data_IF_953543987892
#
_entry.id   IF_953543987892
#
_cell.length_a   1.000
_cell.length_b   1.000
_cell.length_c   1.000
_cell.angle_alpha   90.00
_cell.angle_beta   90.00
_cell.angle_gamma   90.00
#
_symmetry.space_group_name_H-M   'P 1'
#
loop_
_entity.id
_entity.type
_entity.pdbx_description
1 polymer ?
#
# COMPACT_ATOMS: atom_id res chain seq x y z
N UNK A 1 -37.58 39.13 -58.92
CA UNK A 1 -37.21 40.44 -58.79
C UNK A 1 -39.24 40.43 -58.39
N UNK A 2 -40.01 40.46 -57.16
CA UNK A 2 -39.48 41.45 -56.04
C UNK A 2 -38.55 40.47 -54.66
N UNK A 3 -38.06 41.22 -53.67
CA UNK A 3 -38.53 42.41 -53.03
C UNK A 3 -38.52 41.77 -51.79
N UNK A 4 -37.80 42.43 -50.64
CA UNK A 4 -37.15 41.74 -49.34
C UNK A 4 -38.61 41.67 -48.48
N UNK A 5 -38.74 41.03 -47.85
CA UNK A 5 -39.65 40.92 -46.24
C UNK A 5 -38.54 41.25 -44.94
N UNK A 6 -38.09 42.38 -44.88
CA UNK A 6 -37.53 42.17 -42.56
C UNK A 6 -38.93 42.09 -42.09
N UNK A 7 -38.31 40.89 -41.06
CA UNK A 7 -39.30 40.06 -40.18
C UNK A 7 -38.07 40.85 -39.05
N UNK A 8 -39.04 41.41 -38.03
CA UNK A 8 -38.46 42.04 -36.74
C UNK A 8 -38.51 40.94 -35.74
N UNK A 9 -37.95 40.24 -35.11
CA UNK A 9 -37.77 39.77 -34.03
C UNK A 9 -38.26 40.55 -32.53
N UNK A 10 -39.45 39.89 -31.65
CA UNK A 10 -39.78 40.70 -30.55
C UNK A 10 -38.96 40.38 -29.62
N UNK A 11 -38.64 41.34 -28.56
CA UNK A 11 -37.70 41.57 -27.50
C UNK A 11 -38.73 40.90 -26.37
N UNK A 12 -37.53 40.29 -25.17
CA UNK A 12 -37.76 39.11 -24.19
C UNK A 12 -38.58 40.65 -23.34
N UNK A 13 -39.51 40.03 -22.60
CA UNK A 13 -40.36 40.68 -21.03
C UNK A 13 -39.29 40.25 -19.65
N UNK A 14 -39.07 41.02 -18.66
CA UNK A 14 -38.67 40.97 -17.15
C UNK A 14 -39.75 40.04 -16.06
N UNK A 15 -38.77 39.55 -15.37
CA UNK A 15 -40.02 38.54 -14.39
C UNK A 15 -40.14 39.60 -13.56
N UNK A 16 -41.23 39.47 -12.62
CA UNK A 16 -41.70 40.10 -11.86
C UNK A 16 -41.37 39.83 -10.14
N UNK A 17 -41.25 40.73 -9.00
CA UNK A 17 -40.67 40.78 -7.95
C UNK A 17 -41.31 39.58 -7.12
N UNK A 18 -40.08 38.98 -6.07
CA UNK A 18 -40.42 37.96 -4.64
C UNK A 18 -41.38 38.97 -4.28
N UNK A 19 -42.13 38.06 -3.21
CA UNK A 19 -43.18 38.07 -2.19
C UNK A 19 -42.65 37.77 -1.01
N UNK A 20 -42.75 38.44 0.27
CA UNK A 20 -41.71 38.16 1.41
C UNK A 20 -43.07 37.83 2.42
N UNK A 21 -43.13 37.31 3.21
CA UNK A 21 -44.23 36.31 4.06
C UNK A 21 -43.51 36.44 5.14
N UNK A 22 -43.55 36.91 6.63
CA UNK A 22 -43.02 36.88 7.91
C UNK A 22 -44.68 36.40 8.56
N UNK A 23 -44.38 35.42 9.81
CA UNK A 23 -44.70 35.21 10.86
C UNK A 23 -45.54 34.04 11.41
N UNK A 24 -45.77 33.65 12.70
CA UNK A 24 -45.25 34.09 13.74
C UNK A 24 -44.33 33.11 14.83
N UNK A 25 -43.57 33.59 16.03
CA UNK A 25 -43.18 32.51 17.06
C UNK A 25 -44.28 32.25 18.00
N UNK A 26 -44.15 30.97 18.90
CA UNK A 26 -44.42 30.36 20.04
C UNK A 26 -43.69 29.25 20.97
N UNK A 27 -42.86 29.85 21.67
CA UNK A 27 -43.15 29.07 22.82
C UNK A 27 -42.70 27.41 22.84
N UNK A 28 -41.50 27.29 24.31
CA UNK A 28 -40.94 26.44 24.58
C UNK A 28 -42.21 25.30 25.21
N UNK A 29 -41.62 23.83 25.58
CA UNK A 29 -42.02 23.32 26.30
C UNK A 29 -41.28 21.65 26.22
N UNK A 30 -40.47 21.51 27.49
CA UNK A 30 -39.60 20.72 27.45
C UNK A 30 -40.51 19.01 28.17
N UNK A 31 -40.38 17.80 27.56
CA UNK A 31 -40.34 16.37 27.72
C UNK A 31 -39.99 15.50 26.78
N UNK A 32 -39.32 14.62 27.93
CA UNK A 32 -37.88 13.28 27.31
C UNK A 32 -39.34 12.18 27.75
N UNK A 33 -38.64 10.94 26.92
CA UNK A 33 -38.77 10.24 27.60
C UNK A 33 -37.81 9.01 27.55
N UNK A 34 -37.65 8.65 28.91
CA UNK A 34 -36.60 7.39 29.06
C UNK A 34 -36.94 6.02 27.84
N UNK A 35 -36.04 4.91 27.67
CA UNK A 35 -36.28 3.69 27.14
C UNK A 35 -35.20 3.16 28.62
N UNK A 36 -35.89 1.70 28.66
CA UNK A 36 -35.39 0.86 29.48
C UNK A 36 -35.24 -0.58 28.47
N UNK A 37 -34.89 -1.46 29.26
CA UNK A 37 -33.37 -2.20 28.64
C UNK A 37 -34.29 -3.36 27.89
N UNK A 38 -33.43 -4.02 26.70
CA UNK A 38 -33.29 -5.49 26.10
C UNK A 38 -31.69 -5.06 25.38
N UNK A 39 -30.61 -5.42 25.31
CA UNK A 39 -30.65 -7.26 25.79
C UNK A 39 -29.09 -7.90 25.27
N UNK A 40 -28.59 -8.68 25.43
CA UNK A 40 -26.69 -8.82 25.04
C UNK A 40 -26.96 -9.42 23.53
N UNK A 41 -26.22 -9.13 22.73
CA UNK A 41 -25.24 -9.67 22.32
C UNK A 41 -24.05 -9.41 21.94
N UNK A 42 -22.85 -10.44 21.94
CA UNK A 42 -21.29 -10.49 22.41
C UNK A 42 -20.78 -10.08 20.65
N UNK A 43 -19.93 -9.01 21.09
CA UNK A 43 -19.03 -8.58 19.71
C UNK A 43 -17.43 -8.86 20.08
N UNK A 44 -17.36 -9.88 19.33
CA UNK A 44 -15.71 -9.82 19.72
C UNK A 44 -14.52 -9.40 19.25
N UNK A 45 -14.28 -8.08 20.20
CA UNK A 45 -13.18 -7.50 20.12
C UNK A 45 -11.71 -8.28 19.92
N UNK A 46 -11.17 -8.01 18.86
CA UNK A 46 -9.68 -8.91 18.29
C UNK A 46 -8.84 -7.60 19.37
N UNK A 47 -8.42 -7.42 20.66
CA UNK A 47 -7.59 -6.23 21.08
C UNK A 47 -6.16 -6.29 20.57
N UNK A 48 -6.14 -5.78 20.19
CA UNK A 48 -4.11 -5.24 19.24
C UNK A 48 -3.30 -4.62 20.79
N UNK A 49 -3.60 -5.00 21.80
CA UNK A 49 -2.93 -4.50 22.89
C UNK A 49 -2.10 -5.65 23.61
N UNK A 50 -1.70 -6.26 22.83
CA UNK A 50 -0.74 -7.59 24.03
C UNK A 50 1.16 -7.65 23.46
N UNK A 51 1.04 -6.61 22.94
CA UNK A 51 2.60 -6.44 22.64
C UNK A 51 3.83 -5.37 23.34
N UNK A 52 3.18 -4.12 24.37
CA UNK A 52 3.97 -3.30 24.67
C UNK A 52 4.41 -2.95 26.37
N UNK A 53 3.57 -3.66 26.73
CA UNK A 53 4.35 -4.41 28.72
C UNK A 53 5.10 -5.64 29.14
N UNK A 54 6.21 -5.64 29.05
CA UNK A 54 6.98 -6.49 29.67
C UNK A 54 8.54 -6.33 29.64
N UNK A 55 9.31 -4.78 30.01
CA UNK A 55 10.37 -4.87 30.28
C UNK A 55 10.40 -3.61 31.29
N UNK A 56 10.40 -3.64 32.86
CA UNK A 56 10.70 -2.81 33.84
C UNK A 56 10.75 -3.32 34.99
N UNK A 57 11.49 -3.82 35.16
CA UNK A 57 11.85 -4.28 36.29
C UNK A 57 13.10 -5.16 36.84
N UNK A 58 13.83 -4.52 37.36
CA UNK A 58 14.85 -4.73 38.48
C UNK A 58 16.93 -5.12 37.94
N UNK A 59 17.25 -4.34 39.31
CA UNK A 59 18.55 -4.60 39.68
C UNK A 59 19.70 -2.94 38.54
N UNK A 60 20.24 -2.38 39.61
CA UNK A 60 20.85 -2.92 40.90
C UNK A 60 22.14 -2.00 41.29
N UNK A 61 22.20 -1.28 42.69
CA UNK A 61 23.63 -0.45 42.83
C UNK A 61 24.75 -1.04 42.88
N UNK A 62 26.22 -0.18 42.46
CA UNK A 62 27.49 -0.40 42.18
C UNK A 62 28.16 0.25 41.42
N UNK A 63 29.32 0.48 41.46
CA UNK A 63 30.20 1.23 43.18
C UNK A 63 31.65 0.99 42.32
N UNK A 64 31.94 2.25 41.70
CA UNK A 64 33.97 2.16 42.24
C UNK A 64 34.62 2.30 41.03
N UNK A 65 35.02 3.59 40.39
CA UNK A 65 36.92 3.84 40.42
C UNK A 65 37.51 3.15 39.50
N UNK A 66 38.07 3.98 38.40
CA UNK A 66 39.63 3.21 37.90
C UNK A 66 39.90 4.54 37.08
N UNK A 67 41.32 5.13 37.66
CA UNK A 67 41.93 6.24 36.35
C UNK A 67 42.89 6.07 35.84
N UNK A 68 43.69 6.43 34.96
CA UNK A 68 44.99 6.50 34.57
C UNK A 68 45.43 6.22 33.12
N UNK A 69 46.34 7.19 32.49
CA UNK A 69 47.08 6.58 31.56
C UNK A 69 46.90 7.74 30.05
N UNK A 70 48.15 8.39 30.08
CA UNK A 70 48.35 8.87 28.64
C UNK A 70 49.47 7.97 28.30
N UNK A 71 49.32 7.89 26.77
CA UNK A 71 50.74 8.17 25.93
C UNK A 71 50.48 7.83 24.10
N UNK A 72 50.84 8.85 23.44
CA UNK A 72 51.66 8.80 22.45
C UNK A 72 52.27 7.63 21.50
N UNK A 73 52.18 7.60 20.39
CA UNK A 73 53.08 7.45 19.18
C UNK A 73 52.92 6.44 18.44
N UNK A 74 53.01 6.63 17.30
CA UNK A 74 53.78 6.57 15.99
C UNK A 74 54.07 5.10 15.64
N UNK A 75 54.01 5.17 14.43
CA UNK A 75 54.73 5.16 13.11
C UNK A 75 54.17 4.24 11.65
N UNK A 76 54.48 5.08 10.26
CA UNK A 76 54.31 4.60 9.42
C UNK A 76 54.94 3.25 9.05
N UNK A 77 54.54 2.64 7.93
CA UNK A 77 55.23 1.97 6.44
C UNK A 77 54.79 1.56 5.05
N UNK A 78 55.06 1.97 4.42
CA UNK A 78 54.61 1.55 3.18
C UNK A 78 55.68 0.69 2.54
N UNK A 79 55.73 0.39 1.37
CA UNK A 79 56.44 -0.53 0.37
C UNK A 79 56.29 -1.69 0.13
N UNK A 80 55.29 -2.56 -0.89
CA UNK A 80 55.79 -2.60 -2.28
C UNK A 80 56.59 -3.60 -2.14
N UNK A 81 55.91 -4.48 -3.17
CA UNK A 81 56.77 -5.41 -4.19
C UNK A 81 56.37 -6.38 -5.06
N UNK A 82 56.51 -6.28 -6.25
CA UNK A 82 55.46 -7.69 -7.52
C UNK A 82 57.18 -8.28 -7.61
N UNK A 83 56.37 -9.59 -8.04
CA UNK A 83 57.58 -10.24 -8.82
C UNK A 83 56.39 -10.90 -10.14
N UNK A 84 57.04 -11.41 -11.33
CA UNK A 84 56.26 -12.06 -12.38
C UNK A 84 57.50 -13.11 -12.84
N UNK A 85 56.91 -14.18 -13.15
CA UNK A 85 57.80 -14.96 -14.64
C UNK A 85 57.17 -16.44 -14.53
N UNK A 86 57.09 -17.30 -15.06
CA UNK A 86 57.61 -17.29 -16.15
C UNK A 86 56.55 -18.90 -16.80
N UNK A 87 55.99 -18.89 -17.79
CA UNK A 87 56.11 -20.12 -18.96
C UNK A 87 56.98 -20.84 -19.33
N UNK A 88 57.00 -22.10 -20.19
CA UNK A 88 57.18 -22.80 -20.90
C UNK A 88 56.56 -23.25 -21.84
N UNK A 89 56.68 -23.14 -22.87
CA UNK A 89 55.82 -24.39 -24.63
C UNK A 89 56.73 -25.50 -24.61
N UNK A 90 55.67 -26.40 -24.88
CA UNK A 90 55.56 -26.83 -26.60
C UNK A 90 55.69 -28.27 -26.80
N UNK A 91 55.22 -29.26 -27.71
CA UNK A 91 54.30 -29.05 -28.62
C UNK A 91 53.50 -30.21 -28.52
N UNK A 92 52.83 -30.29 -29.96
CA UNK A 92 52.40 -30.75 -30.99
C UNK A 92 51.63 -32.43 -30.68
N UNK A 93 50.57 -32.78 -31.82
CA UNK A 93 50.09 -33.85 -32.14
C UNK A 93 48.82 -34.29 -32.13
N UNK A 94 48.02 -33.94 -33.25
CA UNK A 94 46.63 -34.68 -33.64
C UNK A 94 46.68 -36.39 -33.86
N UNK A 95 46.03 -36.84 -33.63
CA UNK A 95 44.89 -37.48 -34.87
C UNK A 95 43.14 -37.28 -34.01
N UNK A 96 42.38 -37.31 -34.88
CA UNK A 96 40.67 -37.43 -35.12
C UNK A 96 40.65 -38.81 -34.79
N UNK A 97 39.84 -39.08 -33.97
CA UNK A 97 38.38 -40.63 -34.60
C UNK A 97 37.27 -40.33 -33.37
N UNK A 98 36.37 -40.70 -34.00
CA UNK A 98 34.61 -40.43 -33.15
C UNK A 98 34.30 -41.57 -32.45
N UNK A 99 32.94 -41.96 -31.81
CA UNK A 99 32.90 -41.92 -30.06
C UNK A 99 32.47 -43.33 -29.69
N UNK A 100 31.65 -43.45 -28.49
CA UNK A 100 31.15 -44.31 -28.01
C UNK A 100 31.02 -44.05 -26.72
N UNK A 101 30.31 -44.62 -25.92
CA UNK A 101 29.31 -43.94 -24.87
C UNK A 101 29.33 -44.48 -23.15
N UNK A 102 28.50 -43.39 -22.72
CA UNK A 102 28.03 -43.45 -21.15
C UNK A 102 29.12 -43.53 -20.13
N UNK A 103 29.15 -42.67 -19.30
CA UNK A 103 28.73 -42.81 -17.38
C UNK A 103 28.34 -41.36 -16.98
N UNK A 104 27.69 -41.38 -16.19
CA UNK A 104 27.41 -40.26 -15.25
C UNK A 104 28.27 -39.52 -14.39
N UNK A 105 27.66 -38.08 -14.54
CA UNK A 105 28.07 -37.33 -12.99
C UNK A 105 27.13 -36.54 -12.55
N UNK A 106 26.70 -36.90 -11.06
CA UNK A 106 25.58 -36.11 -10.61
C UNK A 106 25.40 -34.60 -10.86
N UNK A 107 24.40 -33.80 -11.16
CA UNK A 107 23.78 -33.01 -10.60
C UNK A 107 24.38 -32.84 -8.70
N UNK A 108 24.61 -32.29 -9.07
CA UNK A 108 24.87 -31.03 -7.53
C UNK A 108 24.03 -30.31 -7.28
N UNK A 109 22.30 -30.50 -7.25
CA UNK A 109 22.04 -29.98 -7.56
C UNK A 109 21.87 -29.05 -5.56
N UNK A 110 22.48 -27.55 -6.22
CA UNK A 110 22.43 -26.42 -4.67
C UNK A 110 20.92 -26.11 -4.74
N UNK A 111 20.09 -27.13 -3.51
CA UNK A 111 19.12 -26.46 -3.09
C UNK A 111 19.03 -25.24 -2.58
N UNK A 112 19.31 -24.36 -2.83
CA UNK A 112 18.71 -23.05 -2.51
C UNK A 112 17.51 -23.21 -2.12
N UNK A 113 17.49 -22.42 -0.34
CA UNK A 113 16.52 -22.95 0.57
C UNK A 113 15.52 -21.44 -0.43
N UNK A 114 14.65 -21.99 -1.18
CA UNK A 114 13.50 -21.34 -1.53
C UNK A 114 12.64 -21.30 -0.53
N UNK A 115 12.74 -20.75 0.60
CA UNK A 115 11.71 -20.24 1.22
C UNK A 115 10.45 -20.15 0.37
N UNK A 116 9.44 -20.74 0.43
CA UNK A 116 8.13 -20.73 -0.24
C UNK A 116 7.39 -19.10 0.60
N UNK A 117 7.21 -18.20 -0.20
CA UNK A 117 7.08 -17.35 0.17
C UNK A 117 5.36 -18.01 0.73
N UNK A 118 4.83 -17.30 1.76
CA UNK A 118 3.41 -17.91 2.73
C UNK A 118 2.67 -17.46 1.11
N UNK A 119 1.62 -18.49 1.23
CA UNK A 119 0.58 -18.27 0.46
C UNK A 119 -0.86 -17.92 0.63
N UNK A 120 -1.16 -16.60 -0.02
CA UNK A 120 -1.88 -15.11 0.30
C UNK A 120 -2.88 -16.05 0.65
N UNK A 121 -3.84 -15.38 1.16
CA UNK A 121 -5.36 -15.56 1.93
C UNK A 121 -5.97 -14.95 0.81
N UNK A 122 -6.98 -16.29 0.30
CA UNK A 122 -7.73 -16.06 -0.75
C UNK A 122 -9.27 -15.45 -0.10
N UNK A 123 -9.96 -14.76 -0.98
CA UNK A 123 -11.67 -14.68 -0.92
C UNK A 123 -11.99 -14.90 -2.47
N UNK A 124 -12.44 -16.43 -2.61
CA UNK A 124 -12.36 -16.42 -3.58
C UNK A 124 -13.93 -16.05 -3.96
N UNK A 125 -14.09 -15.59 -5.20
CA UNK A 125 -15.40 -15.24 -5.81
C UNK A 125 -16.30 -16.36 -5.95
N UNK A 126 -17.70 -16.14 -6.03
CA UNK A 126 -18.86 -16.91 -5.18
C UNK A 126 -19.43 -18.06 -7.16
N UNK A 127 -18.43 -16.74 -8.27
CA UNK A 127 -19.00 -17.40 -9.21
C UNK A 127 -17.70 -17.07 -9.82
N UNK A 128 -17.39 -17.50 -11.23
CA UNK A 128 -15.72 -17.25 -12.02
C UNK A 128 -15.85 -15.71 -11.96
N UNK A 129 -14.64 -15.70 -11.48
CA UNK A 129 -13.88 -14.34 -11.16
C UNK A 129 -13.98 -13.58 -12.83
N UNK A 130 -14.29 -12.13 -12.65
CA UNK A 130 -14.23 -11.31 -13.63
C UNK A 130 -13.22 -10.24 -13.42
N UNK A 131 -13.15 -10.00 -12.05
CA UNK A 131 -12.34 -9.00 -11.39
C UNK A 131 -11.26 -9.32 -10.21
N UNK A 132 -10.50 -8.42 -10.06
CA UNK A 132 -9.83 -8.78 -8.18
C UNK A 132 -9.37 -7.70 -8.19
N UNK A 133 -9.29 -7.90 -6.58
CA UNK A 133 -8.79 -6.86 -5.69
C UNK A 133 -7.92 -7.54 -4.76
N UNK A 134 -6.47 -7.00 -5.11
CA UNK A 134 -5.25 -7.32 -4.18
C UNK A 134 -5.25 -6.24 -3.50
N UNK A 135 -4.79 -6.90 -2.10
CA UNK A 135 -4.90 -6.09 -0.98
C UNK A 135 -3.66 -6.33 0.20
N UNK A 136 -2.79 -5.56 0.47
CA UNK A 136 -1.53 -5.29 1.03
C UNK A 136 -1.62 -5.28 2.74
N UNK A 137 -1.67 -6.04 3.17
CA UNK A 137 -1.92 -6.00 4.97
C UNK A 137 -0.63 -4.71 5.39
N UNK A 138 -0.79 -4.01 6.81
CA UNK A 138 0.31 -3.39 7.10
C UNK A 138 1.53 -4.31 8.28
N UNK A 139 2.22 -3.33 8.57
CA UNK A 139 3.45 -3.89 9.36
C UNK A 139 2.60 -4.80 10.26
N UNK A 140 3.43 -5.51 10.42
CA UNK A 140 3.52 -6.73 11.90
C UNK A 140 2.36 -7.98 11.80
N UNK A 141 1.33 -7.12 10.30
CA UNK A 141 0.03 -8.70 10.28
C UNK A 141 0.58 -9.04 9.18
N UNK A 142 -0.89 -9.79 9.49
CA UNK A 142 -1.06 -11.14 8.24
C UNK A 142 -2.21 -10.86 6.90
N UNK A 143 -2.09 -11.71 5.63
CA UNK A 143 -3.43 -11.17 4.98
C UNK A 143 -4.84 -11.49 5.10
N UNK A 144 -4.70 -12.33 6.44
CA UNK A 144 -5.79 -12.89 6.91
C UNK A 144 -7.16 -12.26 7.53
N UNK A 145 -6.54 -11.16 8.19
CA UNK A 145 -7.58 -10.47 8.64
C UNK A 145 -8.01 -9.64 7.97
N UNK A 146 -7.73 -8.95 7.03
CA UNK A 146 -8.05 -8.21 6.37
C UNK A 146 -8.58 -9.14 5.26
N UNK A 147 -8.46 -10.27 4.65
CA UNK A 147 -9.08 -11.45 3.79
C UNK A 147 -10.81 -11.38 4.58
N UNK A 148 -10.98 -11.49 5.89
CA UNK A 148 -12.14 -11.81 6.67
C UNK A 148 -12.97 -10.42 6.34
N UNK A 149 -12.23 -9.46 7.13
CA UNK A 149 -12.74 -8.26 6.08
C UNK A 149 -13.49 -8.17 5.09
N UNK A 150 -12.60 -8.59 4.03
CA UNK A 150 -13.20 -8.37 2.37
C UNK A 150 -14.73 -9.34 2.07
N UNK A 151 -14.36 -10.80 3.14
CA UNK A 151 -15.39 -11.59 2.73
C UNK A 151 -16.81 -10.78 3.35
N UNK A 152 -17.00 -10.27 4.71
CA UNK A 152 -17.65 -9.16 4.70
C UNK A 152 -18.74 -8.18 3.60
N UNK A 153 -17.77 -7.78 2.73
CA UNK A 153 -18.10 -6.90 2.00
C UNK A 153 -18.10 -7.22 0.22
N UNK A 154 -18.18 -8.88 0.37
CA UNK A 154 -17.26 -9.17 -1.27
C UNK A 154 -18.70 -9.63 -1.87
N UNK A 155 -18.06 -9.31 -3.42
CA UNK A 155 -19.06 -9.25 -4.88
C UNK A 155 -18.64 -10.50 -5.53
N UNK A 156 -20.17 -11.13 -5.76
CA UNK A 156 -19.84 -12.51 -6.26
C UNK A 156 -19.31 -12.40 -7.59
N UNK A 157 -18.19 -11.93 -8.11
CA UNK A 157 -17.55 -12.04 -9.44
C UNK A 157 -16.15 -11.15 -9.25
N UNK A 158 -15.49 -10.99 -7.69
CA UNK A 158 -14.55 -10.36 -7.39
C UNK A 158 -13.77 -10.97 -6.52
N UNK A 159 -12.39 -11.97 -6.67
CA UNK A 159 -11.70 -12.26 -6.15
C UNK A 159 -10.62 -11.31 -5.20
N UNK A 160 -10.62 -11.75 -3.83
CA UNK A 160 -10.03 -11.09 -2.88
C UNK A 160 -8.86 -11.48 -2.85
N UNK A 161 -7.54 -10.91 -2.98
CA UNK A 161 -6.27 -11.31 -2.82
C UNK A 161 -5.47 -10.69 -1.49
N UNK A 162 -4.91 -10.99 0.08
CA UNK A 162 -4.51 -10.60 0.86
C UNK A 162 -2.86 -11.53 0.70
N UNK A 163 -1.82 -10.90 -0.02
CA UNK A 163 -1.03 -11.77 0.12
C UNK A 163 -0.61 -11.47 1.46
N UNK A 164 1.19 -12.19 1.98
CA UNK A 164 1.78 -12.24 2.95
C UNK A 164 2.86 -11.48 2.73
N UNK A 165 3.10 -9.83 3.62
CA UNK A 165 4.59 -10.07 3.38
C UNK A 165 5.62 -10.85 4.05
N UNK A 166 6.83 -10.77 3.42
CA UNK A 166 7.80 -11.85 3.62
C UNK A 166 8.59 -11.31 4.87
N UNK A 167 9.14 -12.09 6.05
CA UNK A 167 9.59 -11.88 7.26
C UNK A 167 10.70 -11.13 7.18
N UNK A 168 11.23 -9.91 7.73
CA UNK A 168 12.16 -9.34 7.45
C UNK A 168 12.91 -8.61 9.13
N UNK A 169 13.44 -8.51 9.17
CA UNK A 169 14.26 -7.54 10.12
C UNK A 169 13.44 -6.04 9.68
N UNK A 170 13.07 -4.74 10.98
CA UNK A 170 12.63 -3.72 10.36
C UNK A 170 13.09 -3.26 11.60
N UNK A 171 13.99 -1.85 11.02
CA UNK A 171 14.53 -0.74 11.83
C UNK A 171 13.99 -0.26 12.62
N UNK A 172 12.86 0.35 12.70
CA UNK A 172 11.97 0.89 13.56
C UNK A 172 11.88 0.16 14.96
N UNK A 173 11.73 -0.99 14.69
CA UNK A 173 11.73 -2.19 15.61
C UNK A 173 12.71 -2.63 16.22
N UNK A 174 13.66 -1.97 16.39
CA UNK A 174 14.89 -2.13 16.90
C UNK A 174 15.54 -3.77 15.99
N UNK A 175 15.54 -3.51 14.84
CA UNK A 175 15.28 -4.84 13.77
C UNK A 175 14.97 -6.19 13.95
N UNK A 176 13.77 -5.91 14.99
CA UNK A 176 12.91 -7.52 15.14
C UNK A 176 12.52 -7.99 14.21
N UNK A 177 12.22 -9.30 13.48
CA UNK A 177 12.19 -9.79 12.57
C UNK A 177 10.59 -10.20 12.72
N UNK A 178 9.73 -9.32 11.61
CA UNK A 178 8.37 -9.22 11.81
C UNK A 178 8.03 -9.29 9.72
N UNK A 179 6.74 -9.56 9.74
CA UNK A 179 5.83 -9.63 8.36
C UNK A 179 6.21 -8.00 7.69
N UNK A 180 6.73 -7.74 6.97
CA UNK A 180 7.13 -6.39 6.25
C UNK A 180 7.34 -6.35 4.65
N UNK A 181 7.21 -5.25 4.37
CA UNK A 181 6.91 -5.17 2.81
C UNK A 181 8.04 -4.76 2.16
N UNK A 182 8.54 -3.80 3.18
CA UNK A 182 10.12 -2.87 2.94
C UNK A 182 10.66 -2.52 4.43
N UNK A 183 11.88 -1.86 4.29
CA UNK A 183 12.32 -1.57 5.90
C UNK A 183 11.58 -0.04 6.17
N UNK A 184 10.99 -0.15 7.21
CA UNK A 184 10.84 1.17 7.78
C UNK A 184 11.59 1.74 9.15
N UNK A 185 11.83 2.91 8.56
CA UNK A 185 13.12 3.93 9.72
C UNK A 185 12.46 4.10 10.50
N UNK A 186 11.91 5.29 10.17
CA UNK A 186 10.88 6.46 10.85
C UNK A 186 9.59 6.80 10.29
N UNK A 187 8.71 7.16 11.34
CA UNK A 187 7.47 7.57 10.95
C UNK A 187 7.29 8.97 11.51
N UNK A 188 8.26 10.26 10.63
CA UNK A 188 8.75 11.62 10.48
C UNK A 188 8.59 11.78 9.26
N UNK A 189 8.27 13.15 8.33
CA UNK A 189 7.90 13.69 7.32
C UNK A 189 9.24 13.55 6.41
N UNK A 190 10.38 13.53 7.60
CA UNK A 190 11.71 13.59 7.14
C UNK A 190 12.48 12.09 7.50
N UNK A 191 11.81 11.22 7.61
CA UNK A 191 12.38 10.37 7.72
C UNK A 191 12.72 9.79 6.43
N UNK A 192 14.48 8.81 6.67
CA UNK A 192 14.64 8.04 5.28
C UNK A 192 13.43 7.12 5.53
N UNK A 193 13.50 6.69 4.33
CA UNK A 193 12.76 5.24 3.23
C UNK A 193 13.59 4.13 2.67
N UNK A 194 13.22 3.20 2.61
CA UNK A 194 13.78 2.20 1.99
C UNK A 194 13.55 1.99 0.72
N UNK A 195 14.07 3.00 -0.26
CA UNK A 195 14.02 3.34 -1.79
C UNK A 195 14.38 1.75 -2.37
N UNK A 196 15.11 1.12 -2.29
CA UNK A 196 15.72 -0.37 -3.01
C UNK A 196 14.56 -1.13 -2.54
N UNK A 197 13.53 -1.05 -0.84
CA UNK A 197 13.69 -2.35 -0.90
C UNK A 197 11.62 -2.21 -1.24
N UNK A 198 11.20 -0.43 -1.20
CA UNK A 198 10.26 -0.01 -1.82
C UNK A 198 9.85 -0.53 -3.34
N UNK A 199 10.78 -0.26 -4.32
CA UNK A 199 10.61 -0.54 -5.44
C UNK A 199 11.10 -2.19 -5.59
N UNK A 200 11.53 -2.73 -4.79
CA UNK A 200 11.44 -4.30 -4.93
C UNK A 200 10.62 -4.86 -4.50
N UNK A 201 9.64 -4.57 -3.74
CA UNK A 201 8.57 -4.45 -3.57
C UNK A 201 7.26 -4.64 -4.11
N UNK A 202 7.24 -3.42 -4.67
CA UNK A 202 6.82 -2.94 -6.17
C UNK A 202 6.67 -3.67 -7.26
N UNK A 203 8.01 -4.26 -7.38
CA UNK A 203 7.86 -5.45 -8.64
C UNK A 203 7.51 -6.57 -8.42
N UNK A 204 7.48 -6.99 -7.14
CA UNK A 204 7.22 -8.19 -6.26
C UNK A 204 5.23 -7.89 -6.67
N UNK A 205 4.86 -6.67 -6.42
CA UNK A 205 3.05 -7.01 -6.49
C UNK A 205 3.17 -6.42 -7.85
N UNK A 206 3.80 -6.16 -8.38
CA UNK A 206 3.51 -5.83 -10.65
C UNK A 206 3.39 -7.37 -10.79
N UNK A 207 4.48 -8.46 -10.77
CA UNK A 207 4.35 -9.78 -10.72
C UNK A 207 2.82 -10.39 -10.39
N UNK A 208 2.72 -9.52 -9.21
CA UNK A 208 1.32 -10.66 -8.64
C UNK A 208 -0.07 -10.38 -9.66
N UNK A 209 0.01 -8.55 -9.77
CA UNK A 209 -1.01 -8.55 -11.23
C UNK A 209 -0.87 -9.33 -12.66
N UNK A 210 0.31 -9.49 -12.59
CA UNK A 210 1.00 -10.06 -14.41
C UNK A 210 0.28 -11.28 -13.65
N UNK A 211 0.31 -12.49 -12.28
CA UNK A 211 -0.09 -13.82 -12.57
C UNK A 211 -1.60 -13.41 -12.53
N UNK A 212 -2.67 -12.66 -11.64
CA UNK A 212 -4.04 -12.40 -12.47
C UNK A 212 -4.86 -12.38 -14.17
N UNK A 213 -3.35 -11.33 -14.54
CA UNK A 213 -3.40 -11.04 -16.00
C UNK A 213 -4.06 -12.66 -16.82
N UNK A 214 -2.37 -13.49 -16.42
CA UNK A 214 -2.52 -14.53 -16.64
C UNK A 214 -3.47 -15.20 -17.00
N UNK A 215 -4.11 -15.31 -15.82
CA UNK A 215 -5.64 -16.74 -15.18
C UNK A 215 -6.66 -15.98 -16.01
N UNK A 216 -6.39 -15.13 -16.79
CA UNK A 216 -7.19 -14.45 -17.27
C UNK A 216 -8.51 -12.61 -16.63
N UNK A 217 -8.00 -12.07 -15.72
CA UNK A 217 -8.23 -11.29 -15.41
C UNK A 217 -8.09 -9.96 -15.35
N UNK A 218 -8.39 -8.95 -16.75
CA UNK A 218 -7.46 -8.14 -17.23
C UNK A 218 -6.91 -7.02 -16.30
N UNK A 219 -5.89 -6.24 -16.13
CA UNK A 219 -5.09 -5.54 -15.72
C UNK A 219 -6.01 -3.97 -15.01
N UNK A 220 -6.61 -3.49 -16.49
CA UNK A 220 -8.46 -3.07 -15.72
C UNK A 220 -9.33 -3.02 -15.09
N UNK A 221 -9.46 -4.69 -14.68
CA UNK A 221 -10.29 -4.87 -13.83
C UNK A 221 -9.65 -5.37 -12.54
N UNK A 222 -8.66 -4.92 -12.24
CA UNK A 222 -7.68 -5.06 -10.58
C UNK A 222 -7.52 -3.93 -10.12
N UNK A 223 -7.95 -3.85 -8.79
CA UNK A 223 -8.01 -2.52 -7.69
C UNK A 223 -6.81 -3.08 -6.72
N UNK A 224 -5.66 -2.38 -6.86
CA UNK A 224 -4.90 -2.70 -5.79
C UNK A 224 -5.24 -1.64 -4.37
N UNK A 225 -4.76 -2.00 -3.64
CA UNK A 225 -5.39 -1.48 -2.30
C UNK A 225 -4.30 -1.83 -1.23
N UNK A 226 -4.33 -1.17 0.48
CA UNK A 226 -3.43 -1.93 1.23
C UNK A 226 -4.08 -0.59 2.60
N UNK A 227 -3.59 -1.04 3.75
CA UNK A 227 -3.61 -0.80 5.26
C UNK A 227 -2.14 0.05 5.38
N UNK A 228 -1.37 1.39 5.84
CA UNK A 228 -0.54 1.82 6.08
C UNK A 228 0.25 1.29 5.34
N UNK A 229 1.45 0.40 5.58
CA UNK A 229 2.64 0.20 4.66
C UNK A 229 2.39 -0.43 3.90
N UNK A 230 1.12 -1.28 3.23
CA UNK A 230 0.97 -1.76 2.27
C UNK A 230 0.12 -0.97 1.55
N UNK A 231 -0.96 0.02 2.22
CA UNK A 231 -1.31 1.16 1.62
C UNK A 231 -0.56 1.48 0.64
N UNK A 232 0.76 2.53 1.21
CA UNK A 232 2.16 3.15 0.44
C UNK A 232 2.76 2.20 -0.55
N UNK A 233 2.75 1.04 -0.04
CA UNK A 233 2.75 0.11 -1.75
C UNK A 233 2.45 -0.26 -2.90
N UNK A 234 0.76 0.25 -2.25
CA UNK A 234 -0.16 -0.15 -3.39
C UNK A 234 -0.19 0.97 -4.18
N UNK A 235 -0.34 2.49 -3.41
CA UNK A 235 -0.13 3.71 -4.42
C UNK A 235 0.96 4.18 -4.84
N UNK A 236 2.01 3.52 -4.54
CA UNK A 236 4.07 3.49 -5.36
C UNK A 236 3.17 2.32 -6.59
N UNK A 237 2.99 1.38 -5.96
CA UNK A 237 3.05 0.21 -7.60
C UNK A 237 1.91 1.05 -8.84
N UNK A 238 0.73 1.15 -7.86
CA UNK A 238 0.04 1.76 -9.22
C UNK A 238 0.29 3.04 -10.00
N UNK A 239 1.10 3.91 -9.21
CA UNK A 239 1.62 4.97 -9.80
C UNK A 239 2.93 4.94 -10.50
N UNK A 240 3.67 3.89 -10.70
CA UNK A 240 4.95 3.80 -11.31
C UNK A 240 4.89 2.59 -12.62
N UNK A 241 3.71 1.29 -12.02
CA UNK A 241 3.42 0.51 -13.55
C UNK A 241 3.00 0.92 -14.83
N UNK A 242 3.36 0.18 -15.83
CA UNK A 242 2.60 0.55 -16.91
C UNK A 242 1.30 -0.21 -17.26
N UNK A 243 1.60 -1.12 -16.54
CA UNK A 243 -0.47 -1.91 -16.73
C UNK A 243 -1.22 -1.14 -16.04
N UNK A 244 -2.43 -0.82 -17.01
CA UNK A 244 -3.61 0.13 -16.45
C UNK A 244 -4.49 -1.06 -15.30
N UNK A 245 -4.86 -0.06 -13.80
CA UNK A 245 -5.40 -0.78 -13.42
C UNK A 245 -6.84 0.07 -13.28
N UNK A 246 -7.53 -0.60 -12.80
CA UNK A 246 -9.03 0.06 -12.36
C UNK A 246 -9.13 1.01 -11.59
N UNK A 247 -8.12 1.17 -10.34
CA UNK A 247 -7.93 2.23 -8.99
C UNK A 247 -7.33 1.18 -7.47
N UNK A 248 -7.07 2.40 -6.99
CA UNK A 248 -6.72 1.95 -5.41
C UNK A 248 -7.70 2.27 -4.46
N UNK A 249 -7.51 1.36 -3.46
CA UNK A 249 -8.04 1.94 -2.11
C UNK A 249 -7.08 2.13 -0.97
N UNK A 250 -6.68 3.38 -0.44
CA UNK A 250 -5.19 3.91 0.38
C UNK A 250 -5.51 4.25 1.80
N UNK A 251 -5.73 2.99 2.87
CA UNK A 251 -6.45 3.35 4.23
C UNK A 251 -4.67 3.53 5.11
N UNK A 252 -5.24 4.77 5.80
CA UNK A 252 -4.64 4.98 6.95
C UNK A 252 -2.75 5.54 6.35
N UNK A 253 -2.31 5.40 5.39
CA UNK A 253 -0.79 5.27 5.38
C UNK A 253 -0.55 7.04 4.24
N UNK A 254 0.57 6.98 3.53
CA UNK A 254 1.12 7.79 2.90
C UNK A 254 1.95 7.07 1.37
N UNK A 255 2.01 8.59 0.78
CA UNK A 255 2.96 8.23 -1.10
C UNK A 255 4.27 7.96 -0.11
N UNK A 256 4.94 7.06 -0.35
CA UNK A 256 6.62 6.86 -0.16
C UNK A 256 6.87 7.43 -1.42
N UNK A 257 8.57 7.54 -0.75
CA UNK A 257 8.96 8.70 -1.85
C UNK A 257 8.85 9.51 -2.60
N UNK A 258 7.56 10.68 -1.72
CA UNK A 258 7.08 11.58 -2.87
C UNK A 258 8.21 12.41 -3.42
N UNK A 259 9.04 12.52 -2.83
CA UNK A 259 9.95 13.63 -3.69
C UNK A 259 10.70 13.16 -4.95
N UNK A 260 10.44 11.78 -5.53
CA UNK A 260 11.36 11.55 -6.60
C UNK A 260 9.63 11.22 -7.41
N UNK A 261 8.78 11.75 -6.96
CA UNK A 261 7.58 12.00 -8.06
C UNK A 261 7.59 13.22 -8.42
N UNK A 262 7.04 13.35 -10.23
CA UNK A 262 7.27 14.73 -10.91
C UNK A 262 6.36 15.84 -9.70
N UNK A 263 6.48 17.18 -10.37
CA UNK A 263 5.67 18.34 -9.70
C UNK A 263 4.35 18.05 -10.29
N UNK A 264 4.41 18.05 -11.47
CA UNK A 264 3.20 17.71 -12.49
C UNK A 264 2.45 16.31 -12.17
N UNK A 265 1.46 16.50 -13.56
CA UNK A 265 0.99 14.77 -13.43
C UNK A 265 1.99 13.54 -14.45
N UNK A 266 1.96 12.66 -13.42
CA UNK A 266 2.73 11.43 -14.06
C UNK A 266 2.35 10.64 -15.20
N UNK A 267 1.33 11.64 -15.73
CA UNK A 267 1.56 10.97 -17.06
C UNK A 267 0.87 9.47 -17.34
N UNK A 268 1.20 8.96 -18.64
CA UNK A 268 1.43 6.99 -19.00
C UNK A 268 -0.23 6.70 -18.35
N UNK A 269 -0.11 5.58 -18.32
CA UNK A 269 -1.52 4.16 -18.06
C UNK A 269 -2.57 4.52 -17.65
N UNK A 270 -2.07 5.38 -16.09
CA UNK A 270 -2.67 5.31 -15.13
C UNK A 270 -2.53 6.55 -14.73
N UNK A 271 -2.31 7.87 -15.31
CA UNK A 271 -3.06 9.31 -15.23
C UNK A 271 -4.26 9.32 -14.84
N UNK A 272 -5.35 8.68 -14.72
CA UNK A 272 -6.56 8.76 -14.76
C UNK A 272 -6.89 7.72 -13.52
N UNK A 273 -6.42 6.84 -13.19
CA UNK A 273 -6.69 5.95 -12.04
C UNK A 273 -7.46 6.65 -10.93
N UNK A 274 -8.80 5.56 -10.17
CA UNK A 274 -9.86 6.21 -9.32
C UNK A 274 -8.58 6.07 -8.34
N UNK A 275 -8.61 6.76 -7.47
CA UNK A 275 -8.18 6.20 -6.11
C UNK A 275 -8.92 7.10 -4.72
N UNK A 276 -8.92 6.17 -3.93
CA UNK A 276 -9.97 6.10 -2.78
C UNK A 276 -9.17 6.07 -1.48
N UNK A 277 -8.98 7.43 -0.98
CA UNK A 277 -8.05 7.53 0.41
C UNK A 277 -8.73 7.42 1.19
N UNK A 278 -8.69 6.74 2.35
CA UNK A 278 -9.28 6.88 3.92
C UNK A 278 -8.03 6.65 4.87
N UNK A 279 -8.67 7.54 5.75
CA UNK A 279 -7.95 7.73 7.21
C UNK A 279 -8.70 8.43 8.51
N UNK A 280 -7.84 7.58 9.67
CA UNK A 280 -8.30 8.10 10.96
C UNK A 280 -8.17 9.84 11.28
N UNK A 281 -9.23 10.00 11.79
CA UNK A 281 -9.14 11.14 12.59
C UNK A 281 -8.09 11.30 13.45
N UNK A 282 -7.80 10.50 14.38
CA UNK A 282 -7.39 10.13 15.41
C UNK A 282 -6.31 9.08 15.44
N UNK A 283 -5.56 8.92 14.16
CA UNK A 283 -4.47 7.88 14.02
C UNK A 283 -3.53 8.80 14.46
N UNK A 284 -2.77 7.90 15.64
CA UNK A 284 -1.47 8.25 16.52
C UNK A 284 -0.22 7.92 15.99
N UNK A 285 -0.36 6.43 14.63
CA UNK A 285 0.87 5.65 13.75
C UNK A 285 1.44 6.98 12.86
N UNK A 286 0.37 7.08 12.00
CA UNK A 286 0.38 7.68 10.24
C UNK A 286 -0.89 8.80 10.42
N UNK A 287 -0.25 9.93 11.40
CA UNK A 287 -0.58 11.21 11.30
C UNK A 287 -1.66 12.13 10.55
N UNK A 288 -3.14 11.74 10.66
CA UNK A 288 -4.16 12.49 9.56
C UNK A 288 -3.10 13.54 8.35
N UNK A 289 -2.17 14.07 9.37
CA UNK A 289 -1.16 15.16 8.30
C UNK A 289 -0.80 14.49 6.92
N UNK A 290 0.14 13.54 7.25
CA UNK A 290 0.84 12.88 6.35
C UNK A 290 -0.33 11.82 4.97
N UNK A 291 -1.71 11.97 5.65
CA UNK A 291 -2.78 11.40 4.65
C UNK A 291 -3.28 12.56 4.08
N UNK A 292 -3.12 14.19 4.70
CA UNK A 292 -3.58 14.87 3.65
C UNK A 292 -2.45 15.42 2.64
N UNK A 293 -1.67 15.28 2.76
CA UNK A 293 -0.26 15.89 2.04
C UNK A 293 -0.37 14.74 1.15
N UNK A 294 -0.75 13.58 1.74
CA UNK A 294 -0.95 12.80 0.20
C UNK A 294 -1.54 12.70 -0.34
N UNK A 295 -2.89 12.97 -0.13
CA UNK A 295 -4.43 13.42 -1.09
C UNK A 295 -3.82 14.55 -1.51
N UNK A 296 -3.37 15.70 -1.42
CA UNK A 296 -2.68 16.71 -2.20
C UNK A 296 -1.92 16.69 -3.22
N UNK A 297 -0.56 15.75 -2.65
CA UNK A 297 -0.10 15.74 -4.10
C UNK A 297 -0.30 14.20 -5.20
N UNK A 298 -1.76 13.35 -4.94
CA UNK A 298 -2.07 12.20 -5.77
C UNK A 298 -2.66 13.24 -6.72
N UNK A 299 -3.69 14.28 -6.36
CA UNK A 299 -4.69 15.30 -7.45
C UNK A 299 -3.25 15.98 -8.25
N UNK A 300 -2.02 16.50 -8.02
CA UNK A 300 -1.46 17.01 -8.68
C UNK A 300 -0.56 15.41 -9.74
N UNK A 301 -0.68 14.39 -8.99
CA UNK A 301 -0.01 13.41 -10.06
C UNK A 301 -1.23 13.07 -11.09
N UNK A 302 -2.17 12.84 -10.19
CA UNK A 302 -3.27 12.23 -11.44
C UNK A 302 -4.76 13.09 -11.52
N UNK A 303 -5.73 12.57 -12.56
CA UNK A 303 -6.49 13.38 -12.57
C UNK A 303 -7.17 13.80 -11.37
N UNK A 304 -7.19 14.85 -11.02
CA UNK A 304 -8.21 15.14 -9.49
C UNK A 304 -9.41 14.83 -9.01
N UNK A 305 -10.45 14.85 -10.49
CA UNK A 305 -11.50 14.29 -10.69
C UNK A 305 -11.83 13.16 -9.69
N UNK A 306 -10.65 11.94 -10.10
CA UNK A 306 -10.74 10.71 -9.63
C UNK A 306 -10.48 10.04 -8.41
N UNK A 307 -9.83 11.23 -7.16
CA UNK A 307 -9.36 11.02 -6.24
C UNK A 307 -10.02 11.27 -5.22
N UNK A 308 -10.72 10.88 -4.10
CA UNK A 308 -11.42 11.14 -3.32
C UNK A 308 -10.81 10.69 -1.65
N UNK A 309 -10.52 11.61 -0.92
CA UNK A 309 -9.87 11.32 0.20
C UNK A 309 -11.29 11.60 1.40
N UNK A 310 -11.36 10.57 2.07
CA UNK A 310 -12.48 10.33 3.55
C UNK A 310 -11.90 10.74 4.61
N UNK A 311 -12.31 11.00 5.75
CA UNK A 311 -11.84 10.65 7.13
C UNK A 311 -12.93 9.96 8.11
N UNK A 312 -12.17 9.60 8.83
CA UNK A 312 -13.45 8.87 9.77
C UNK A 312 -13.11 9.11 11.12
N UNK A 313 -14.42 10.18 11.51
CA UNK A 313 -14.46 10.56 12.82
C UNK A 313 -13.93 9.82 14.40
N UNK A 314 -12.91 9.61 14.88
CA UNK A 314 -12.63 9.01 16.20
C UNK A 314 -12.14 7.39 16.01
N UNK A 315 -11.68 7.53 14.67
CA UNK A 315 -11.10 6.12 14.37
C UNK A 315 -9.74 6.44 14.28
N UNK A 316 -8.91 5.86 15.07
CA UNK A 316 -7.38 5.62 15.30
C UNK A 316 -6.65 4.92 14.10
N UNK A 317 -5.55 4.35 14.36
CA UNK A 317 -4.89 3.32 13.26
C UNK A 317 -5.87 1.94 13.12
N UNK A 318 -6.62 2.25 12.74
CA UNK A 318 -7.59 0.69 12.06
C UNK A 318 -8.81 0.84 11.23
N UNK A 319 -9.14 0.23 10.96
CA UNK A 319 -10.60 0.12 10.18
C UNK A 319 -11.74 0.56 10.84
N UNK A 320 -12.80 1.35 10.09
CA UNK A 320 -14.58 1.16 10.49
C UNK A 320 -15.02 0.38 9.49
N UNK A 321 -16.43 0.09 10.33
CA UNK A 321 -17.81 -0.09 9.52
C UNK A 321 -18.03 0.48 8.35
N UNK A 322 -18.03 2.14 8.71
CA UNK A 322 -17.81 3.08 7.24
C UNK A 322 -17.36 3.12 6.21
N UNK A 323 -15.64 3.23 7.02
CA UNK A 323 -14.75 2.84 5.83
C UNK A 323 -15.20 1.66 4.95
N UNK A 324 -15.35 0.76 5.45
CA UNK A 324 -15.20 -0.81 4.62
C UNK A 324 -16.49 -0.51 3.68
N UNK A 325 -17.72 0.14 4.09
CA UNK A 325 -18.65 0.30 3.15
C UNK A 325 -18.62 1.90 1.88
N UNK A 326 -17.58 2.48 2.21
CA UNK A 326 -16.99 3.63 0.86
C UNK A 326 -16.21 2.71 0.37
N UNK A 327 -15.54 1.85 0.81
CA UNK A 327 -14.54 0.75 -0.26
C UNK A 327 -15.35 0.02 -1.26
N UNK A 328 -16.50 -0.64 -0.31
CA UNK A 328 -17.50 -1.45 -1.26
C UNK A 328 -17.84 -0.80 -2.32
N UNK A 329 -18.68 0.64 -2.05
CA UNK A 329 -19.11 0.88 -3.21
C UNK A 329 -17.96 1.02 -4.17
N UNK A 330 -16.81 1.95 -3.79
CA UNK A 330 -16.06 2.10 -5.12
C UNK A 330 -15.65 1.06 -5.32
N UNK A 331 -15.39 -0.14 -4.63
CA UNK A 331 -14.90 -1.34 -5.29
C UNK A 331 -16.53 -1.39 -6.83
N UNK A 332 -17.35 -1.85 -6.17
CA UNK A 332 -18.08 -2.17 -7.22
C UNK A 332 -18.58 -1.18 -8.14
N UNK A 333 -18.53 0.08 -7.80
CA UNK A 333 -18.79 1.31 -8.96
C UNK A 333 -17.65 0.82 -9.93
N UNK A 334 -16.30 0.87 -9.67
CA UNK A 334 -15.18 0.57 -11.16
C UNK A 334 -15.04 -0.92 -10.98
N UNK A 335 -16.07 -1.70 -10.71
CA UNK A 335 -16.07 -3.29 -11.05
C UNK A 335 -17.24 -3.69 -10.90
N UNK A 336 -17.85 -3.28 -11.83
CA UNK A 336 -19.50 -3.30 -12.15
C UNK A 336 -19.08 -5.25 -12.84
N UNK A 337 -20.72 -5.92 -12.50
CA UNK A 337 -20.75 -7.31 -13.37
C UNK A 337 -20.46 -7.30 -15.03
N UNK A 338 -19.78 -7.98 -15.52
CA UNK A 338 -19.81 -8.34 -16.65
C UNK A 338 -20.55 -9.60 -16.94
N UNK A 339 -21.22 -9.25 -17.94
CA UNK A 339 -21.81 -10.43 -18.93
C UNK A 339 -21.10 -11.27 -19.53
#
# INVERSE_FOLDING_TARGET
>A
MPGVVSDRAPRPASPPPARSMRGPHAEVSSGSPRPQPTGRHSAGHCDARAAARRAAGTRGAGGRRGAGGRARAGARARGRARLAARTPLGPAGRPLRLPLPTRGRGSRCMCGNNMSAPLPAIVPAARKATAAVIFLHGLGDTGHGWAEAFAGIRSAHIKYICPHAPVMPVTLNMNMAMPSWFDIIGLSPDSLEDETGIKQAAENVKALIDQEVKNGIPSNRIILGGFSQGGALSLYTALTTQQKLAGVTALSCWLPLRASFPQGPIGGVNRDISILQCHGDLDPLVPLMFGSLTAEKLKTLVNPANVTFRTYAGMMHSSCQQEMMDIKQFIDKLLPPVD
#
